data_IF_793308370221
#
_entry.id   IF_793308370221
#
_cell.length_a   1.000
_cell.length_b   1.000
_cell.length_c   1.000
_cell.angle_alpha   90.00
_cell.angle_beta   90.00
_cell.angle_gamma   90.00
#
_symmetry.space_group_name_H-M   'P 1'
#
loop_
_entity.id
_entity.type
_entity.pdbx_description
1 polymer ?
#
# COMPACT_ATOMS: atom_id res chain seq x y z
N UNK A 1 -26.42 6.36 -53.43
CA UNK A 1 -25.19 6.15 -53.04
C UNK A 1 -24.06 7.41 -53.79
N UNK A 2 -23.40 8.10 -54.15
CA UNK A 2 -22.32 8.68 -54.37
C UNK A 2 -20.68 7.75 -54.49
N UNK A 3 -20.45 6.82 -55.80
CA UNK A 3 -19.53 5.99 -55.70
C UNK A 3 -18.68 6.82 -56.64
N UNK A 4 -17.56 6.90 -55.19
CA UNK A 4 -16.62 8.19 -55.08
C UNK A 4 -15.56 8.04 -55.97
N UNK A 5 -15.06 6.57 -56.47
CA UNK A 5 -14.24 5.85 -57.66
C UNK A 5 -14.26 4.83 -58.01
N UNK A 6 -14.53 5.07 -59.45
CA UNK A 6 -14.62 3.77 -60.63
C UNK A 6 -13.68 3.20 -61.24
N UNK A 7 -13.11 2.11 -60.91
CA UNK A 7 -12.00 1.51 -61.94
C UNK A 7 -12.52 0.61 -63.01
N UNK A 8 -12.03 0.72 -64.40
CA UNK A 8 -12.10 -0.13 -65.23
C UNK A 8 -10.99 -1.30 -65.26
N UNK A 9 -11.32 -2.62 -65.67
CA UNK A 9 -10.13 -3.91 -65.52
C UNK A 9 -10.39 -4.02 -66.93
N UNK A 10 -9.75 -4.42 -67.87
CA UNK A 10 -9.81 -5.51 -68.54
C UNK A 10 -8.91 -7.14 -68.70
N UNK A 11 -9.84 -7.78 -69.60
CA UNK A 11 -9.64 -9.09 -68.98
C UNK A 11 -8.27 -9.79 -69.93
N UNK A 12 -7.64 -10.27 -69.18
CA UNK A 12 -6.21 -10.82 -69.69
C UNK A 12 -6.54 -12.01 -70.88
N UNK A 13 -6.62 -12.46 -71.83
CA UNK A 13 -6.69 -13.33 -72.70
C UNK A 13 -5.69 -14.45 -72.01
N UNK A 14 -4.72 -13.76 -71.98
CA UNK A 14 -3.56 -15.14 -71.46
C UNK A 14 -3.61 -15.47 -70.49
N UNK A 15 -3.40 -15.03 -69.61
CA UNK A 15 -3.93 -15.18 -67.99
C UNK A 15 -5.50 -16.07 -67.67
N UNK A 16 -6.11 -15.29 -68.74
CA UNK A 16 -8.06 -16.24 -68.28
C UNK A 16 -8.07 -15.57 -67.10
N UNK A 17 -7.76 -14.18 -66.39
CA UNK A 17 -8.04 -13.47 -65.65
C UNK A 17 -8.01 -12.30 -65.52
N UNK A 18 -8.75 -11.74 -64.36
CA UNK A 18 -8.56 -10.03 -64.01
C UNK A 18 -7.14 -10.29 -63.27
N UNK A 19 -6.54 -9.03 -63.32
CA UNK A 19 -5.72 -8.70 -62.68
C UNK A 19 -6.20 -7.52 -61.81
N UNK A 20 -6.43 -7.78 -60.66
CA UNK A 20 -6.84 -6.79 -59.18
C UNK A 20 -5.83 -6.15 -58.69
N UNK A 21 -4.49 -6.64 -59.09
CA UNK A 21 -3.35 -5.92 -58.37
C UNK A 21 -2.87 -4.71 -57.90
N UNK A 22 -3.41 -4.15 -59.26
CA UNK A 22 -3.70 -2.73 -59.12
C UNK A 22 -4.62 -1.61 -58.80
N UNK A 23 -5.39 -2.37 -57.87
CA UNK A 23 -6.52 -1.32 -57.50
C UNK A 23 -6.47 -1.49 -56.02
N UNK A 24 -6.43 0.05 -55.12
CA UNK A 24 -5.82 0.51 -54.47
C UNK A 24 -7.11 0.78 -53.57
N UNK A 25 -7.33 0.69 -52.46
CA UNK A 25 -8.53 1.16 -51.39
C UNK A 25 -8.21 1.39 -50.49
N UNK A 26 -8.62 3.17 -49.85
CA UNK A 26 -8.07 3.87 -48.76
C UNK A 26 -9.39 3.70 -48.14
N UNK A 27 -9.01 3.14 -47.17
CA UNK A 27 -10.17 3.16 -46.10
C UNK A 27 -9.66 3.54 -44.31
N UNK A 28 -9.71 4.53 -44.43
CA UNK A 28 -9.28 5.11 -42.74
C UNK A 28 -10.33 4.77 -42.41
N UNK A 29 -9.81 4.12 -41.12
CA UNK A 29 -10.26 3.80 -39.77
C UNK A 29 -11.02 4.94 -38.86
N UNK A 30 -10.28 6.33 -38.93
CA UNK A 30 -10.97 7.48 -38.26
C UNK A 30 -11.73 8.39 -39.02
N UNK A 31 -11.88 8.21 -40.38
CA UNK A 31 -12.83 9.35 -41.21
C UNK A 31 -14.32 8.90 -41.02
N UNK A 32 -14.19 7.34 -40.74
CA UNK A 32 -15.42 6.71 -40.71
C UNK A 32 -16.01 6.26 -39.68
N UNK A 33 -17.04 6.80 -39.40
CA UNK A 33 -18.06 6.61 -37.70
C UNK A 33 -18.78 5.11 -38.10
N UNK A 34 -17.72 3.76 -38.11
CA UNK A 34 -18.54 2.64 -38.08
C UNK A 34 -18.89 1.96 -39.19
N UNK A 35 -18.87 3.19 -40.41
CA UNK A 35 -19.38 3.08 -42.02
C UNK A 35 -18.89 1.61 -42.01
N UNK A 36 -19.63 0.68 -43.21
CA UNK A 36 -19.02 -0.18 -44.07
C UNK A 36 -19.44 0.38 -45.61
N UNK A 37 -17.94 0.01 -45.85
CA UNK A 37 -17.82 0.58 -47.44
C UNK A 37 -18.52 -0.47 -48.18
N UNK A 38 -19.14 -0.70 -49.31
CA UNK A 38 -19.78 -1.60 -50.16
C UNK A 38 -18.79 -1.44 -51.36
N UNK A 39 -17.78 -2.72 -51.91
CA UNK A 39 -17.43 -2.74 -53.15
C UNK A 39 -18.21 -3.14 -54.23
N UNK A 40 -18.89 -2.47 -55.07
CA UNK A 40 -19.46 -3.16 -56.24
C UNK A 40 -18.42 -3.76 -57.62
N UNK A 41 -18.89 -4.68 -57.72
CA UNK A 41 -17.51 -5.39 -58.76
C UNK A 41 -18.72 -5.75 -59.82
N UNK A 42 -18.50 -5.10 -60.90
CA UNK A 42 -19.73 -5.17 -62.16
C UNK A 42 -18.80 -5.66 -63.31
N UNK A 43 -19.41 -7.20 -63.99
CA UNK A 43 -18.82 -7.72 -65.09
C UNK A 43 -19.90 -8.02 -65.77
N UNK A 44 -19.51 -7.21 -66.87
CA UNK A 44 -20.57 -7.35 -68.13
C UNK A 44 -20.08 -8.53 -69.11
N UNK A 45 -20.72 -9.02 -69.67
CA UNK A 45 -19.79 -10.10 -70.69
C UNK A 45 -20.60 -10.10 -72.22
N UNK A 46 -20.18 -10.55 -73.28
CA UNK A 46 -20.78 -10.07 -74.21
C UNK A 46 -21.61 -10.93 -75.05
N UNK A 47 -21.22 -12.24 -74.25
CA UNK A 47 -22.79 -13.56 -73.69
C UNK A 47 -23.83 -13.06 -73.18
N UNK A 48 -24.14 -12.33 -72.26
CA UNK A 48 -25.48 -12.64 -71.45
C UNK A 48 -25.52 -11.14 -71.59
N UNK A 49 -26.44 -10.62 -71.36
CA UNK A 49 -27.35 -9.74 -71.77
C UNK A 49 -27.78 -8.57 -70.29
N UNK A 50 -27.50 -9.57 -69.28
CA UNK A 50 -27.52 -9.55 -67.67
C UNK A 50 -25.65 -9.08 -67.27
N UNK A 51 -25.68 -8.15 -66.39
CA UNK A 51 -24.54 -8.66 -65.88
C UNK A 51 -23.98 -9.25 -64.43
N UNK A 52 -23.09 -9.42 -64.43
CA UNK A 52 -22.85 -10.45 -63.00
C UNK A 52 -21.86 -8.76 -62.29
N UNK A 53 -22.71 -9.10 -60.65
CA UNK A 53 -22.69 -8.53 -60.03
C UNK A 53 -22.08 -8.86 -58.78
N UNK A 54 -20.91 -8.64 -57.98
CA UNK A 54 -20.74 -8.83 -56.95
C UNK A 54 -20.27 -7.70 -55.64
N UNK A 55 -20.94 -8.03 -54.36
CA UNK A 55 -20.86 -6.71 -53.66
C UNK A 55 -20.02 -7.39 -52.07
N UNK A 56 -18.95 -6.22 -52.09
CA UNK A 56 -17.88 -6.72 -50.78
C UNK A 56 -18.52 -5.92 -50.06
N UNK A 57 -18.46 -6.26 -48.79
CA UNK A 57 -18.59 -5.37 -47.12
C UNK A 57 -17.26 -5.22 -46.36
N UNK A 58 -17.04 -4.00 -46.47
CA UNK A 58 -15.76 -4.16 -45.86
C UNK A 58 -15.46 -2.84 -44.99
N UNK A 59 -15.43 -3.04 -43.95
CA UNK A 59 -14.98 -2.16 -42.70
C UNK A 59 -13.59 -2.21 -41.60
N UNK A 60 -13.23 -0.95 -42.16
CA UNK A 60 -11.88 -0.57 -41.09
C UNK A 60 -11.85 -0.78 -39.74
N UNK A 61 -11.10 -1.47 -39.18
CA UNK A 61 -11.13 -1.45 -37.92
C UNK A 61 -9.95 -0.32 -37.12
N UNK A 62 -10.03 0.73 -36.09
CA UNK A 62 -9.40 1.28 -35.30
C UNK A 62 -8.03 0.75 -34.76
N UNK A 63 -7.13 1.32 -34.95
CA UNK A 63 -5.77 0.69 -34.30
C UNK A 63 -5.36 0.01 -32.99
N UNK A 64 -4.81 -0.86 -32.97
CA UNK A 64 -5.05 -2.22 -32.24
C UNK A 64 -3.82 -1.60 -31.26
N UNK A 65 -3.33 -1.96 -29.90
CA UNK A 65 -1.84 -1.85 -29.25
C UNK A 65 -1.14 -2.75 -30.23
N UNK A 66 0.12 -1.81 -30.08
CA UNK A 66 1.19 -1.89 -31.08
C UNK A 66 1.26 -1.81 -32.48
N UNK A 67 0.04 -0.81 -33.01
CA UNK A 67 0.27 0.08 -33.58
C UNK A 67 -0.14 1.40 -33.93
N UNK A 68 0.04 2.40 -34.64
CA UNK A 68 0.10 3.23 -34.56
C UNK A 68 -0.69 4.17 -35.95
N UNK A 69 -1.09 4.99 -35.73
CA UNK A 69 -2.11 5.75 -36.83
C UNK A 69 -1.11 7.16 -38.10
N UNK A 70 -0.89 6.28 -39.12
CA UNK A 70 0.06 7.26 -40.08
C UNK A 70 -0.84 6.96 -41.63
N UNK A 71 -0.83 8.54 -42.03
CA UNK A 71 -1.42 8.88 -43.61
C UNK A 71 -2.52 7.58 -43.85
N UNK A 72 -3.51 7.95 -42.91
CA UNK A 72 -4.90 7.03 -43.50
C UNK A 72 -4.48 5.38 -43.43
N UNK A 73 -3.95 4.66 -42.44
CA UNK A 73 -3.82 3.88 -42.37
C UNK A 73 -3.35 3.86 -40.98
N UNK A 74 -3.05 2.25 -40.12
CA UNK A 74 -2.55 1.66 -38.99
C UNK A 74 -0.87 1.16 -39.69
N UNK A 75 -0.20 0.98 -38.92
CA UNK A 75 1.31 0.32 -39.22
C UNK A 75 1.60 -0.62 -37.67
N UNK A 76 2.33 -1.51 -37.74
CA UNK A 76 2.66 -1.81 -37.02
C UNK A 76 4.08 -1.10 -36.26
N UNK A 77 4.27 -1.23 -34.99
CA UNK A 77 5.40 -0.73 -34.63
C UNK A 77 6.27 -1.94 -34.37
N UNK A 78 7.75 -1.71 -35.20
CA UNK A 78 8.96 -2.75 -35.37
C UNK A 78 9.78 -2.64 -33.82
N UNK A 79 9.23 -4.07 -33.31
CA UNK A 79 9.82 -4.16 -31.69
C UNK A 79 11.26 -4.21 -31.99
N UNK A 80 11.96 -4.63 -33.14
CA UNK A 80 13.24 -5.45 -33.40
C UNK A 80 14.16 -3.50 -33.55
N UNK A 81 13.80 -2.93 -33.81
CA UNK A 81 14.07 -1.69 -33.99
C UNK A 81 14.07 -0.90 -32.77
N UNK A 82 13.77 -1.13 -31.50
CA UNK A 82 13.14 -0.69 -30.57
C UNK A 82 11.57 0.17 -30.46
N UNK A 83 10.99 0.02 -31.24
CA UNK A 83 9.64 0.39 -31.25
C UNK A 83 8.51 -0.37 -30.54
N UNK A 84 7.80 0.47 -29.82
CA UNK A 84 6.23 -0.32 -29.33
C UNK A 84 5.21 0.78 -29.01
N UNK A 85 4.04 0.11 -28.91
CA UNK A 85 3.22 1.04 -28.77
C UNK A 85 1.95 0.31 -27.93
N UNK A 86 1.75 0.92 -26.11
CA UNK A 86 0.83 0.34 -25.47
C UNK A 86 -0.08 1.30 -25.32
N UNK A 87 -0.55 2.05 -25.68
CA UNK A 87 -1.36 3.06 -26.06
C UNK A 87 -2.64 2.82 -27.23
N UNK A 88 -3.86 3.10 -26.94
CA UNK A 88 -5.11 3.07 -27.92
C UNK A 88 -4.80 4.79 -29.35
N UNK A 89 -4.58 4.41 -29.97
CA UNK A 89 -5.22 5.58 -31.09
C UNK A 89 -3.66 7.00 -31.07
N UNK A 90 -2.49 6.02 -31.29
CA UNK A 90 -1.13 6.94 -30.93
C UNK A 90 -1.06 6.89 -32.50
N UNK A 91 -0.33 8.33 -32.79
CA UNK A 91 0.17 8.59 -34.06
C UNK A 91 1.71 8.23 -34.50
N UNK A 92 2.29 7.77 -33.07
CA UNK A 92 3.87 7.44 -33.20
C UNK A 92 3.98 5.90 -32.37
N UNK A 93 5.01 5.29 -32.78
CA UNK A 93 5.66 4.59 -31.13
C UNK A 93 6.14 5.13 -30.23
N UNK A 94 5.96 4.29 -29.43
CA UNK A 94 6.73 5.04 -27.69
C UNK A 94 8.78 4.18 -28.30
N UNK A 95 9.60 4.73 -28.07
CA UNK A 95 10.86 4.57 -28.00
C UNK A 95 11.39 3.54 -26.90
N UNK A 96 12.07 2.76 -27.05
CA UNK A 96 12.37 1.45 -26.04
C UNK A 96 13.91 2.26 -24.93
N UNK A 97 13.26 2.07 -23.59
CA UNK A 97 14.01 2.62 -22.89
C UNK A 97 14.70 1.70 -22.25
N UNK A 98 15.91 1.34 -22.51
CA UNK A 98 16.79 0.22 -21.97
C UNK A 98 16.89 0.55 -20.48
N UNK A 99 16.84 1.41 -19.63
CA UNK A 99 17.08 1.64 -18.10
C UNK A 99 15.62 0.85 -17.64
N UNK A 100 14.66 1.08 -17.84
CA UNK A 100 13.57 0.63 -17.19
C UNK A 100 13.09 -0.98 -17.66
N UNK A 101 13.26 -0.86 -18.90
CA UNK A 101 12.73 -2.14 -20.03
C UNK A 101 13.77 -2.95 -20.53
N UNK A 102 13.63 -4.67 -20.01
CA UNK A 102 14.15 -5.48 -20.47
C UNK A 102 14.13 -6.20 -21.97
N UNK A 103 13.05 -6.02 -22.26
CA UNK A 103 12.64 -6.39 -23.63
C UNK A 103 11.21 -5.73 -24.16
N UNK A 104 10.62 -5.16 -25.39
CA UNK A 104 9.66 -5.02 -25.48
C UNK A 104 9.12 -6.27 -26.66
N UNK A 105 7.71 -6.35 -26.74
CA UNK A 105 7.06 -6.33 -28.13
C UNK A 105 6.77 -5.13 -28.88
N UNK A 106 5.75 -5.47 -30.00
CA UNK A 106 4.84 -4.25 -30.90
C UNK A 106 4.25 -3.89 -29.51
N UNK A 107 3.25 -4.52 -28.80
CA UNK A 107 2.37 -4.15 -27.80
C UNK A 107 2.75 -4.40 -26.26
N UNK A 108 2.87 -5.24 -25.60
CA UNK A 108 3.90 -5.32 -24.42
C UNK A 108 5.44 -4.84 -24.05
N UNK A 109 5.55 -4.31 -22.52
CA UNK A 109 6.68 -4.17 -21.94
C UNK A 109 7.05 -4.63 -21.06
N UNK A 110 8.31 -5.11 -21.49
CA UNK A 110 8.68 -6.26 -20.16
C UNK A 110 9.43 -5.57 -19.18
N UNK A 111 9.38 -4.88 -18.25
CA UNK A 111 9.62 -4.05 -17.16
C UNK A 111 11.16 -4.88 -16.17
N UNK A 112 11.94 -3.96 -16.03
CA UNK A 112 13.10 -4.56 -15.12
C UNK A 112 12.83 -4.96 -13.73
N UNK A 113 13.13 -5.59 -12.76
CA UNK A 113 12.89 -5.37 -11.17
C UNK A 113 13.74 -4.07 -11.28
N UNK A 114 12.89 -3.56 -9.78
CA UNK A 114 13.01 -2.32 -9.17
C UNK A 114 11.74 -1.06 -10.42
N UNK A 115 11.42 -1.23 -11.30
CA UNK A 115 10.25 -0.82 -11.59
C UNK A 115 8.63 -1.30 -11.61
N UNK A 116 7.64 -0.78 -12.05
CA UNK A 116 5.87 -0.71 -11.69
C UNK A 116 5.44 0.46 -12.37
N UNK A 117 4.29 -0.80 -13.03
CA UNK A 117 3.35 -0.18 -13.82
C UNK A 117 1.89 -0.39 -13.97
N UNK A 118 1.11 0.66 -13.96
CA UNK A 118 -0.29 0.63 -13.71
C UNK A 118 -1.36 -0.33 -14.51
N UNK A 119 -1.30 -0.45 -16.05
CA UNK A 119 -2.52 -1.30 -16.41
C UNK A 119 -1.55 -1.47 -17.97
N UNK A 120 -1.80 -2.44 -18.45
CA UNK A 120 -1.37 -3.13 -19.75
C UNK A 120 -1.56 -1.89 -20.88
N UNK A 121 -2.23 -0.84 -20.85
CA UNK A 121 -2.54 0.52 -21.97
C UNK A 121 -1.95 1.45 -21.55
N UNK A 122 -1.14 2.00 -20.40
CA UNK A 122 -0.61 2.86 -19.72
C UNK A 122 0.98 2.70 -20.00
N UNK A 123 2.12 3.95 -20.93
CA UNK A 123 3.46 3.47 -21.09
C UNK A 123 4.04 4.47 -19.64
N UNK A 124 3.45 4.66 -18.77
CA UNK A 124 3.64 4.87 -17.27
C UNK A 124 4.39 4.44 -16.55
N UNK A 125 6.11 3.99 -16.33
CA UNK A 125 6.53 3.61 -15.65
C UNK A 125 7.48 4.12 -14.46
N UNK A 126 7.21 3.71 -13.17
CA UNK A 126 7.67 4.13 -11.86
C UNK A 126 8.50 3.27 -11.68
N UNK A 127 10.05 3.93 -10.73
CA UNK A 127 10.72 3.36 -10.06
C UNK A 127 10.35 3.17 -9.22
N UNK A 128 10.37 2.29 -8.34
CA UNK A 128 10.31 1.70 -6.04
C UNK A 128 11.37 2.03 -6.03
N UNK A 129 11.00 3.26 -5.40
CA UNK A 129 12.47 4.00 -4.93
C UNK A 129 12.58 3.60 -3.69
N UNK A 130 11.95 2.98 -2.59
CA UNK A 130 12.13 2.48 -1.35
C UNK A 130 12.84 1.29 -1.32
N UNK A 131 12.41 0.39 -1.91
CA UNK A 131 13.23 -0.94 -1.76
C UNK A 131 12.93 -1.63 -3.36
N UNK A 132 13.73 -1.76 -4.21
CA UNK A 132 13.61 -1.83 -5.57
C UNK A 132 13.38 -3.81 -5.83
N UNK A 133 13.55 -3.94 -4.88
CA UNK A 133 13.38 -5.46 -4.72
C UNK A 133 11.80 -6.04 -4.69
N UNK A 134 11.15 -5.43 -4.36
CA UNK A 134 9.65 -5.17 -4.05
C UNK A 134 8.72 -5.69 -5.51
N UNK A 135 9.37 -4.28 -6.47
CA UNK A 135 8.84 -4.70 -7.76
C UNK A 135 9.79 -5.88 -8.60
N UNK A 136 9.42 -6.98 -8.56
CA UNK A 136 9.63 -7.88 -9.57
C UNK A 136 10.21 -7.85 -10.90
N UNK A 137 9.03 -7.23 -11.72
CA UNK A 137 9.52 -6.71 -12.50
C UNK A 137 8.47 -7.64 -13.80
N UNK A 138 8.76 -8.24 -14.66
CA UNK A 138 8.19 -8.54 -16.10
C UNK A 138 7.13 -8.00 -16.67
N UNK A 139 6.35 -8.66 -17.49
CA UNK A 139 5.68 -8.76 -18.26
C UNK A 139 4.31 -8.23 -18.19
N UNK A 140 3.63 -8.38 -16.53
CA UNK A 140 2.66 -8.16 -15.87
C UNK A 140 2.16 -6.93 -15.71
N UNK A 141 1.06 -6.34 -14.44
CA UNK A 141 0.74 -4.96 -14.38
C UNK A 141 0.51 -4.74 -13.12
N UNK A 142 0.55 -3.79 -12.55
CA UNK A 142 -0.11 -3.32 -11.03
C UNK A 142 0.20 -4.55 -10.32
N UNK A 143 -0.53 -5.32 -9.57
CA UNK A 143 -0.26 -5.72 -7.97
C UNK A 143 0.74 -7.21 -8.57
N UNK A 144 0.43 -7.83 -9.80
CA UNK A 144 0.91 -8.73 -10.58
C UNK A 144 2.78 -8.54 -10.06
N UNK A 145 3.03 -7.13 -10.78
CA UNK A 145 4.46 -7.27 -11.04
C UNK A 145 5.48 -6.84 -9.07
N UNK A 146 4.33 -6.98 -8.35
CA UNK A 146 4.48 -7.00 -6.86
C UNK A 146 4.94 -7.68 -5.87
N UNK A 147 6.14 -8.43 -4.89
CA UNK A 147 6.47 -9.12 -4.15
C UNK A 147 5.31 -9.72 -3.25
N UNK A 148 5.41 -11.07 -3.06
CA UNK A 148 4.14 -11.96 -2.45
C UNK A 148 4.03 -11.06 -1.52
N UNK A 149 2.58 -11.13 -1.22
CA UNK A 149 2.01 -10.32 -0.30
C UNK A 149 2.21 -8.67 0.19
N UNK A 150 2.70 -7.92 -1.02
CA UNK A 150 2.72 -6.57 -1.29
C UNK A 150 2.34 -6.44 -2.50
N UNK A 151 1.23 -5.26 -2.12
CA UNK A 151 -0.07 -4.76 -3.59
C UNK A 151 0.45 -2.89 -3.47
N UNK A 152 -0.13 -2.16 -4.32
CA UNK A 152 -0.19 -0.98 -4.45
C UNK A 152 0.78 -0.25 -5.72
N UNK A 153 0.64 0.63 -5.87
CA UNK A 153 1.66 1.55 -6.62
C UNK A 153 3.02 1.66 -5.48
N UNK A 154 4.42 1.13 -6.41
CA UNK A 154 5.36 0.79 -5.98
C UNK A 154 5.51 -0.28 -5.07
N UNK A 155 4.54 -0.75 -4.94
CA UNK A 155 4.26 -2.28 -3.54
C UNK A 155 4.98 -2.11 -2.74
N UNK A 156 4.50 -1.03 -2.04
CA UNK A 156 4.53 -0.41 -0.59
C UNK A 156 3.59 -1.18 0.54
N UNK A 157 2.23 -1.17 -0.34
CA UNK A 157 1.58 -1.90 1.03
C UNK A 157 1.23 -3.41 1.11
N UNK A 158 0.81 -3.59 2.07
CA UNK A 158 0.54 -5.28 2.51
C UNK A 158 -0.78 -5.91 2.11
N UNK A 159 -0.67 -6.79 1.23
CA UNK A 159 -2.17 -7.33 1.34
C UNK A 159 -2.61 -7.82 2.38
N UNK A 160 -3.79 -6.92 2.99
CA UNK A 160 -4.09 -7.11 4.51
C UNK A 160 -5.48 -8.07 4.18
N UNK A 161 -6.14 -7.80 2.52
CA UNK A 161 -7.78 -8.24 2.57
C UNK A 161 -7.43 -9.73 1.38
N UNK A 162 -5.84 -10.27 1.07
CA UNK A 162 -6.26 -11.19 0.34
C UNK A 162 -6.44 -10.87 -1.09
N UNK A 163 -6.37 -9.58 -1.60
CA UNK A 163 -6.61 -9.39 -2.77
C UNK A 163 -6.56 -10.46 -3.85
N UNK A 164 -4.99 -10.85 -3.93
CA UNK A 164 -4.51 -11.65 -4.60
C UNK A 164 -4.86 -13.42 -4.80
N UNK A 165 -5.35 -13.94 -3.70
CA UNK A 165 -5.72 -14.95 -2.79
C UNK A 165 -4.33 -15.80 -2.39
N UNK A 166 -3.60 -15.05 -2.28
CA UNK A 166 -1.78 -15.78 -1.66
C UNK A 166 -1.80 -15.48 -0.16
N UNK A 167 -3.10 -15.01 0.29
CA UNK A 167 -2.96 -15.34 2.04
C UNK A 167 -3.33 -14.01 2.44
N UNK A 168 -3.08 -13.46 3.86
CA UNK A 168 -3.48 -12.09 4.33
C UNK A 168 -1.65 -12.10 4.87
N UNK A 169 -1.34 -10.58 4.51
CA UNK A 169 -0.33 -10.33 4.80
C UNK A 169 0.02 -8.75 5.35
N UNK A 170 0.40 -8.51 6.51
CA UNK A 170 0.76 -7.19 7.58
C UNK A 170 2.16 -6.85 7.69
N UNK A 171 2.47 -5.41 7.68
CA UNK A 171 3.42 -5.11 7.66
C UNK A 171 4.38 -4.98 9.40
N UNK A 172 5.14 -5.97 8.59
CA UNK A 172 6.78 -5.62 9.84
C UNK A 172 6.57 -4.45 10.86
N UNK A 173 6.76 -4.03 11.78
CA UNK A 173 7.18 -2.36 12.58
C UNK A 173 8.72 -2.35 12.15
N UNK A 174 9.66 -3.61 12.13
CA UNK A 174 10.94 -3.39 11.91
C UNK A 174 11.75 -3.61 10.89
N UNK A 175 10.98 -3.67 9.34
CA UNK A 175 11.07 -3.85 8.34
C UNK A 175 10.23 -3.33 7.52
N UNK A 176 10.35 -2.82 6.04
CA UNK A 176 9.74 -2.69 5.20
C UNK A 176 8.71 -4.15 4.55
N UNK A 177 8.93 -4.75 4.79
CA UNK A 177 8.19 -6.39 4.47
C UNK A 177 6.98 -7.15 4.79
N UNK A 178 6.57 -7.18 4.00
CA UNK A 178 5.05 -7.73 4.67
C UNK A 178 5.42 -9.07 4.98
N UNK A 179 4.85 -9.83 6.40
CA UNK A 179 4.54 -10.79 6.87
C UNK A 179 3.21 -11.60 6.48
N UNK A 180 3.21 -13.08 6.71
CA UNK A 180 2.22 -13.54 6.37
C UNK A 180 1.76 -13.77 7.69
N UNK A 181 -0.09 -13.87 7.97
CA UNK A 181 -0.82 -14.02 9.09
C UNK A 181 -0.62 -15.53 9.96
N UNK A 182 -0.26 -16.71 8.94
CA UNK A 182 0.08 -17.96 9.75
C UNK A 182 0.45 -18.18 10.98
N UNK A 183 1.63 -17.34 11.53
CA UNK A 183 2.17 -17.65 12.54
C UNK A 183 1.43 -17.16 13.51
N UNK A 184 -0.16 -17.13 14.20
CA UNK A 184 -0.74 -16.77 15.17
C UNK A 184 -0.37 -17.26 16.40
N UNK A 185 0.16 -18.17 16.90
CA UNK A 185 1.05 -18.74 18.36
C UNK A 185 1.94 -17.95 18.59
N UNK A 186 3.03 -17.67 17.90
CA UNK A 186 4.63 -16.39 18.57
C UNK A 186 3.49 -15.33 18.70
N UNK A 187 2.53 -14.77 17.93
CA UNK A 187 2.21 -13.48 18.06
C UNK A 187 1.32 -13.48 19.40
N UNK A 188 0.34 -14.69 19.76
CA UNK A 188 -0.53 -14.46 21.47
C UNK A 188 0.69 -14.37 22.21
N UNK A 189 1.63 -14.95 22.21
CA UNK A 189 2.65 -15.08 22.62
C UNK A 189 3.68 -13.81 23.32
N UNK A 190 4.05 -13.38 21.76
CA UNK A 190 4.13 -11.77 22.33
C UNK A 190 3.55 -10.86 22.44
N UNK A 191 2.23 -10.77 22.12
CA UNK A 191 1.01 -10.25 22.82
C UNK A 191 0.98 -10.16 24.50
N UNK A 192 1.03 -11.53 24.95
CA UNK A 192 1.22 -11.73 26.64
C UNK A 192 2.44 -11.39 27.27
N UNK A 193 3.64 -11.27 26.64
CA UNK A 193 4.64 -10.88 27.43
C UNK A 193 4.73 -8.77 27.32
N UNK A 194 4.08 -8.46 26.11
CA UNK A 194 4.03 -7.12 26.40
C UNK A 194 3.00 -6.80 27.04
N UNK A 195 1.94 -7.66 27.54
CA UNK A 195 0.49 -7.19 28.13
C UNK A 195 1.39 -7.08 29.36
N UNK A 196 2.23 -8.25 29.70
CA UNK A 196 2.61 -8.40 31.09
C UNK A 196 3.85 -7.19 31.48
N UNK A 197 4.57 -7.38 30.73
CA UNK A 197 5.85 -6.00 30.69
C UNK A 197 5.08 -4.32 30.71
N UNK A 198 3.76 -4.30 30.38
CA UNK A 198 3.02 -2.77 29.97
C UNK A 198 2.78 -2.86 31.65
N UNK A 199 1.94 -3.55 32.29
CA UNK A 199 0.92 -4.05 33.60
C UNK A 199 2.46 -3.95 34.71
N UNK A 200 3.28 -3.92 34.16
CA UNK A 200 4.76 -4.11 35.24
C UNK A 200 5.26 -2.85 35.10
N UNK A 201 5.48 -2.31 34.25
CA UNK A 201 6.01 -0.66 33.88
C UNK A 201 5.45 0.15 34.35
N UNK A 202 3.58 0.27 34.18
CA UNK A 202 2.53 1.16 35.02
C UNK A 202 2.68 0.86 36.18
N UNK A 203 3.06 -0.14 37.02
CA UNK A 203 2.66 -0.44 38.49
C UNK A 203 3.72 -0.11 38.80
N UNK A 204 5.44 0.17 38.20
CA UNK A 204 6.14 0.71 38.57
C UNK A 204 6.40 2.24 38.66
N UNK A 205 5.87 2.73 37.79
CA UNK A 205 5.64 4.41 37.86
C UNK A 205 4.72 4.63 38.82
N UNK A 206 3.83 3.77 39.12
CA UNK A 206 2.33 4.56 40.10
C UNK A 206 3.36 4.82 41.38
N UNK A 207 4.13 3.09 41.41
CA UNK A 207 4.74 3.05 43.38
C UNK A 207 5.88 4.56 43.32
N UNK A 208 6.73 4.53 41.97
CA UNK A 208 7.20 5.49 42.10
C UNK A 208 6.61 7.23 42.05
N UNK A 209 6.04 7.52 41.55
CA UNK A 209 5.14 8.79 41.44
C UNK A 209 4.75 8.78 43.01
N UNK A 210 3.86 7.84 43.22
CA UNK A 210 2.92 7.28 44.75
C UNK A 210 4.57 8.18 46.41
N UNK A 211 5.43 7.09 45.88
CA UNK A 211 6.73 7.73 46.48
C UNK A 211 6.91 9.44 46.93
N UNK A 212 7.30 9.57 45.30
CA UNK A 212 7.60 11.32 45.42
C UNK A 212 6.38 11.93 45.49
N UNK A 213 5.20 11.60 45.71
CA UNK A 213 4.36 12.34 46.16
C UNK A 213 3.98 12.55 47.71
N UNK A 214 4.51 11.80 47.97
CA UNK A 214 4.45 11.28 49.82
C UNK A 214 5.68 12.61 50.31
N UNK A 215 6.73 12.83 49.70
CA UNK A 215 8.08 12.90 50.40
C UNK A 215 7.23 14.41 49.45
N UNK A 216 6.72 15.35 48.42
CA UNK A 216 6.85 16.22 48.50
C UNK A 216 5.93 16.72 49.32
N UNK A 217 4.77 16.10 49.63
CA UNK A 217 3.42 16.28 50.69
C UNK A 217 4.53 16.71 52.32
N UNK A 218 5.56 15.53 51.95
CA UNK A 218 5.99 16.28 53.88
C UNK A 218 7.19 16.99 53.53
N UNK A 219 7.86 17.28 52.22
CA UNK A 219 8.82 18.46 52.23
C UNK A 219 7.62 19.75 52.44
N UNK A 220 6.47 19.98 51.54
CA UNK A 220 5.16 21.00 51.81
C UNK A 220 5.45 21.19 53.16
N UNK A 221 4.66 20.41 54.03
CA UNK A 221 4.55 20.67 55.48
C UNK A 221 5.79 20.73 55.84
N UNK A 222 6.78 20.38 55.96
CA UNK A 222 7.92 20.72 56.60
C UNK A 222 8.40 22.36 56.35
N UNK A 223 8.22 22.79 55.50
CA UNK A 223 8.58 24.20 54.84
C UNK A 223 8.25 25.08 55.59
N UNK A 224 6.92 24.85 56.13
CA UNK A 224 6.40 25.76 57.28
C UNK A 224 6.84 25.81 58.28
N UNK A 225 8.04 24.96 58.55
CA UNK A 225 8.87 24.48 59.69
C UNK A 225 9.73 24.60 59.65
N UNK A 226 10.88 25.29 58.82
CA UNK A 226 11.82 25.41 58.00
C UNK A 226 12.97 25.66 59.24
N UNK A 227 12.92 25.83 60.60
CA UNK A 227 13.95 26.10 61.61
C UNK A 227 14.65 25.16 62.02
N UNK A 228 14.18 23.71 61.63
CA UNK A 228 14.82 22.58 62.12
C UNK A 228 15.74 21.91 61.09
N UNK A 229 17.20 22.07 61.13
CA UNK A 229 18.00 21.73 60.42
C UNK A 229 18.23 20.06 59.93
N UNK A 230 17.90 19.49 59.19
CA UNK A 230 17.58 18.24 59.21
C UNK A 230 18.12 17.71 57.98
N UNK A 231 19.32 16.57 58.10
CA UNK A 231 19.91 15.98 56.63
C UNK A 231 18.93 14.71 55.77
N UNK A 232 18.03 15.42 55.06
CA UNK A 232 17.45 14.88 53.92
C UNK A 232 18.04 13.25 53.03
N UNK A 233 18.09 12.43 53.82
CA UNK A 233 18.13 11.01 53.10
C UNK A 233 17.09 10.82 52.16
N UNK A 234 17.76 11.73 51.11
CA UNK A 234 16.71 11.27 49.76
C UNK A 234 16.82 9.91 49.20
N UNK A 235 16.00 9.26 48.93
CA UNK A 235 15.82 8.04 47.88
C UNK A 235 16.27 8.76 46.85
N UNK A 236 17.36 8.58 46.30
CA UNK A 236 18.20 9.15 44.66
C UNK A 236 17.33 8.19 43.79
N UNK A 237 16.75 6.97 44.54
CA UNK A 237 16.51 5.59 43.20
C UNK A 237 14.99 6.64 42.48
N UNK A 238 14.08 7.07 43.09
CA UNK A 238 12.72 7.03 42.73
C UNK A 238 12.90 8.53 41.73
N UNK A 239 14.02 9.67 41.90
CA UNK A 239 13.86 10.42 40.98
C UNK A 239 15.29 10.02 39.76
N UNK A 240 15.64 9.28 40.07
CA UNK A 240 16.38 8.88 38.58
C UNK A 240 15.63 8.19 37.81
N UNK A 241 14.85 7.06 38.52
CA UNK A 241 13.42 6.42 37.74
C UNK A 241 13.00 7.04 37.08
N UNK A 242 11.93 8.55 37.97
CA UNK A 242 11.46 9.15 37.32
C UNK A 242 12.12 10.04 35.99
N UNK A 243 13.70 10.47 36.14
CA UNK A 243 13.97 11.01 34.66
C UNK A 243 14.54 10.01 33.70
N UNK A 244 14.80 8.93 33.80
CA UNK A 244 14.80 7.65 33.03
C UNK A 244 13.21 7.32 32.02
N UNK A 245 12.37 7.90 32.82
CA UNK A 245 11.43 7.76 32.10
C UNK A 245 10.61 8.80 31.26
N UNK A 246 11.30 9.91 32.20
CA UNK A 246 10.81 11.22 31.18
C UNK A 246 11.75 11.25 29.83
N UNK A 247 13.02 10.72 29.89
CA UNK A 247 13.69 10.47 28.77
C UNK A 247 13.31 9.59 27.88
N UNK A 248 13.23 8.26 27.97
CA UNK A 248 12.47 7.90 27.23
C UNK A 248 11.67 8.12 26.26
N UNK A 249 10.46 9.32 27.33
CA UNK A 249 9.07 9.73 26.52
C UNK A 249 9.74 10.71 25.84
N UNK A 250 10.84 11.38 26.14
CA UNK A 250 11.28 12.43 24.89
C UNK A 250 11.67 11.32 24.20
N UNK A 251 12.43 10.57 23.77
CA UNK A 251 13.34 10.04 22.65
C UNK A 251 12.27 9.05 21.89
N UNK A 252 10.65 9.03 22.39
CA UNK A 252 9.55 8.31 21.48
C UNK A 252 8.92 9.51 20.87
N UNK A 253 8.92 10.47 21.72
CA UNK A 253 8.30 11.48 21.07
C UNK A 253 8.90 11.96 19.87
N UNK A 254 10.71 12.38 19.93
CA UNK A 254 10.98 12.68 18.94
C UNK A 254 11.40 11.36 17.56
N UNK A 255 11.32 10.29 18.23
CA UNK A 255 11.23 9.09 17.40
C UNK A 255 9.74 9.04 16.18
N UNK A 256 8.55 9.87 16.98
CA UNK A 256 7.71 9.83 15.96
C UNK A 256 8.14 10.67 14.83
N UNK A 257 8.62 11.95 14.95
CA UNK A 257 9.08 12.78 13.46
C UNK A 257 9.73 12.34 12.35
N UNK A 258 9.93 10.75 12.72
CA UNK A 258 10.59 10.13 11.32
C UNK A 258 12.29 10.48 11.15
N UNK A 259 12.56 11.03 12.69
CA UNK A 259 14.22 11.14 12.76
C UNK A 259 14.96 9.89 12.04
N UNK A 260 15.56 9.49 10.87
CA UNK A 260 16.39 8.54 10.82
C UNK A 260 17.94 8.45 11.99
N UNK A 261 17.60 8.09 13.21
CA UNK A 261 19.00 7.91 14.13
C UNK A 261 19.69 6.73 13.37
N UNK A 262 20.80 6.37 13.55
CA UNK A 262 21.65 5.44 12.68
C UNK A 262 21.33 3.68 13.84
N UNK A 263 20.85 4.25 15.29
CA UNK A 263 21.05 3.13 15.92
C UNK A 263 19.31 2.41 16.13
N UNK A 264 18.88 1.66 15.58
CA UNK A 264 17.45 1.02 15.52
C UNK A 264 17.15 0.64 16.94
N UNK A 265 16.47 1.74 17.98
CA UNK A 265 15.81 1.70 19.39
C UNK A 265 14.47 0.81 19.23
N UNK A 266 14.13 -0.02 18.43
CA UNK A 266 12.90 -0.33 18.88
C UNK A 266 12.70 -0.93 20.34
N UNK A 267 13.25 -0.93 20.92
CA UNK A 267 12.20 -1.15 22.13
C UNK A 267 12.32 -0.14 23.00
N UNK A 268 12.47 0.60 22.53
CA UNK A 268 12.27 2.03 22.89
C UNK A 268 10.89 2.68 22.63
N UNK A 269 10.36 2.35 21.27
CA UNK A 269 8.78 2.43 20.65
C UNK A 269 7.94 1.72 21.49
N UNK A 270 8.61 0.20 21.42
CA UNK A 270 7.89 -0.67 22.25
C UNK A 270 7.40 -0.31 23.16
N UNK A 271 8.67 -0.04 24.35
CA UNK A 271 8.15 0.25 25.53
C UNK A 271 7.47 1.66 26.24
N UNK A 272 7.10 2.04 25.02
CA UNK A 272 6.07 3.63 25.07
C UNK A 272 4.26 3.29 24.84
N UNK A 273 4.85 2.84 22.86
CA UNK A 273 3.86 2.68 22.73
C UNK A 273 2.98 0.90 22.47
N UNK A 274 2.72 1.16 23.69
CA UNK A 274 2.11 -0.51 24.04
C UNK A 274 1.24 -0.83 23.44
N UNK A 275 -0.20 0.10 23.29
CA UNK A 275 -1.33 -0.47 22.89
C UNK A 275 -0.95 -0.70 21.62
N UNK A 276 -0.62 0.77 20.58
CA UNK A 276 -0.32 0.64 19.00
C UNK A 276 0.31 -1.17 18.84
N UNK A 277 1.57 -1.66 19.58
CA UNK A 277 2.18 -2.63 19.78
C UNK A 277 1.39 -3.62 19.94
N UNK A 278 0.24 -3.65 21.08
CA UNK A 278 -0.50 -4.58 21.07
C UNK A 278 -1.68 -4.35 19.47
N UNK A 279 -2.21 -3.62 19.82
CA UNK A 279 -2.87 -3.69 18.20
C UNK A 279 -2.63 -4.32 16.89
N UNK A 280 -1.11 -4.11 16.75
CA UNK A 280 -0.72 -4.53 15.47
C UNK A 280 -0.19 -6.33 15.86
N UNK A 281 -0.56 -6.61 16.85
CA UNK A 281 -0.73 -7.81 17.20
C UNK A 281 -1.85 -8.56 16.44
N UNK A 282 -2.60 -7.92 16.69
CA UNK A 282 -4.30 -7.87 16.58
C UNK A 282 -4.76 -7.65 14.77
N UNK A 283 -4.57 -6.85 14.02
CA UNK A 283 -4.06 -6.33 12.41
C UNK A 283 -4.92 -8.11 11.98
N UNK A 284 -4.26 -8.87 11.86
CA UNK A 284 -4.35 -9.55 11.60
C UNK A 284 -5.72 -10.37 11.46
N UNK A 285 -6.42 -10.58 13.12
CA UNK A 285 -7.79 -10.97 13.45
C UNK A 285 -8.87 -9.64 12.91
N UNK A 286 -8.48 -8.43 13.38
CA UNK A 286 -8.68 -7.35 12.68
C UNK A 286 -9.06 -7.36 11.10
N UNK A 287 -8.31 -7.35 10.50
CA UNK A 287 -8.57 -8.15 9.12
C UNK A 287 -10.15 -9.09 8.54
N UNK A 288 -10.07 -9.92 9.68
CA UNK A 288 -11.21 -10.62 9.09
C UNK A 288 -12.73 -10.34 9.52
N UNK A 289 -12.72 -9.02 9.92
CA UNK A 289 -13.79 -8.60 10.12
C UNK A 289 -13.97 -7.51 9.52
N UNK A 290 -14.65 -7.68 8.05
CA UNK A 290 -14.83 -7.22 6.77
C UNK A 290 -15.57 -5.72 6.99
N UNK A 291 -16.19 -5.62 7.97
CA UNK A 291 -17.44 -4.36 7.86
C UNK A 291 -17.17 -2.88 7.88
N UNK A 292 -15.69 -2.93 8.84
CA UNK A 292 -15.51 -1.62 9.20
C UNK A 292 -13.90 -1.23 8.36
N UNK A 293 -13.81 0.13 8.57
CA UNK A 293 -12.60 0.20 7.84
C UNK A 293 -10.94 -0.08 8.88
N UNK A 294 -10.21 -0.52 8.44
CA UNK A 294 -9.39 -1.04 9.57
C UNK A 294 -8.56 -0.15 10.16
N UNK A 295 -8.49 1.62 10.13
CA UNK A 295 -8.51 2.45 10.55
C UNK A 295 -9.36 2.53 12.21
N UNK A 296 -10.68 2.48 11.37
CA UNK A 296 -11.38 2.99 12.89
C UNK A 296 -11.34 1.73 13.88
N UNK A 297 -11.11 0.26 13.44
CA UNK A 297 -10.91 -1.23 14.18
C UNK A 297 -9.87 -0.76 15.48
N UNK A 298 -8.75 -0.60 14.61
CA UNK A 298 -7.71 0.07 14.79
C UNK A 298 -7.77 0.95 16.06
N UNK A 299 -8.32 1.89 16.30
CA UNK A 299 -8.30 3.03 16.81
C UNK A 299 -9.42 2.44 18.40
N UNK A 300 -10.79 1.79 17.61
CA UNK A 300 -11.58 1.36 18.41
C UNK A 300 -10.56 -0.08 19.54
N UNK A 301 -10.22 -0.52 19.21
CA UNK A 301 -9.07 -1.72 20.02
C UNK A 301 -8.06 -1.43 20.95
N UNK A 302 -7.10 -0.43 20.40
CA UNK A 302 -6.88 0.72 21.30
C UNK A 302 -7.79 1.13 22.53
N UNK A 303 -8.54 1.75 22.23
CA UNK A 303 -9.03 2.16 23.16
C UNK A 303 -10.01 1.32 24.29
N UNK A 304 -10.52 0.53 23.71
CA UNK A 304 -10.55 -0.65 24.63
C UNK A 304 -9.56 -1.53 25.46
N UNK A 305 -8.59 -2.00 24.44
CA UNK A 305 -7.28 -2.44 25.64
C UNK A 305 -6.76 -1.55 26.73
N UNK A 306 -7.10 0.34 26.31
CA UNK A 306 -6.75 1.05 27.40
C UNK A 306 -7.50 0.69 28.84
N UNK A 307 -8.43 0.82 28.06
CA UNK A 307 -9.47 0.48 29.32
C UNK A 307 -9.66 -0.96 30.17
N UNK A 308 -9.29 -1.76 29.87
CA UNK A 308 -8.90 -3.24 29.88
C UNK A 308 -7.33 -3.60 30.41
N UNK A 309 -6.90 -2.75 30.32
CA UNK A 309 -5.44 -2.64 31.39
C UNK A 309 -5.46 -1.82 32.42
N UNK A 310 -6.34 -0.42 32.73
CA UNK A 310 -6.70 0.61 34.04
C UNK A 310 -7.75 -0.68 34.87
N UNK A 311 -8.93 -1.45 33.98
CA UNK A 311 -9.41 -2.33 35.13
C UNK A 311 -9.06 -3.81 35.65
N UNK A 312 -7.57 -4.26 35.22
CA UNK A 312 -6.70 -4.58 35.27
C UNK A 312 -5.70 -4.63 36.69
N UNK A 313 -5.43 -3.52 36.38
CA UNK A 313 -4.62 -2.30 37.31
C UNK A 313 -5.72 -2.22 38.79
N UNK A 314 -6.86 -1.48 38.58
CA UNK A 314 -7.35 -1.41 39.83
C UNK A 314 -8.13 -2.67 40.36
N UNK A 315 -8.83 -3.68 39.59
CA UNK A 315 -8.55 -4.99 40.33
C UNK A 315 -7.22 -5.28 41.27
N UNK A 316 -6.10 -5.43 40.34
CA UNK A 316 -5.04 -5.61 41.00
C UNK A 316 -4.62 -4.64 42.34
N UNK A 317 -4.86 -3.76 42.96
CA UNK A 317 -4.70 -2.86 43.53
C UNK A 317 -6.05 -3.05 44.71
N UNK A 318 -7.17 -3.87 44.64
CA UNK A 318 -7.98 -3.90 45.08
C UNK A 318 -7.91 -4.91 45.89
N UNK A 319 -7.48 -5.96 44.95
CA UNK A 319 -6.92 -7.53 45.67
C UNK A 319 -5.97 -7.18 46.94
N UNK A 320 -4.97 -6.68 46.23
CA UNK A 320 -3.99 -6.22 47.42
C UNK A 320 -4.31 -5.69 48.61
N UNK A 321 -4.70 -4.23 48.49
CA UNK A 321 -5.85 -3.72 49.41
C UNK A 321 -6.59 -4.43 50.25
N UNK A 322 -6.87 -5.48 49.75
CA UNK A 322 -7.89 -6.22 50.80
C UNK A 322 -6.93 -7.42 51.22
N UNK A 323 -5.93 -7.92 50.84
CA UNK A 323 -4.76 -8.99 51.33
C UNK A 323 -4.41 -8.15 52.55
N UNK A 324 -3.71 -6.71 52.25
CA UNK A 324 -3.07 -6.00 53.45
C UNK A 324 -3.64 -5.25 54.20
N UNK A 325 -5.17 -5.20 53.98
CA UNK A 325 -6.22 -4.89 55.10
C UNK A 325 -5.85 -2.86 54.95
N UNK A 326 -5.01 -2.74 54.10
CA UNK A 326 -4.60 -0.76 53.71
C UNK A 326 -6.07 -0.19 53.42
N UNK A 327 -6.63 0.80 53.51
CA UNK A 327 -7.65 1.42 52.77
C UNK A 327 -7.20 1.86 51.27
N UNK A 328 -7.70 1.79 50.74
CA UNK A 328 -7.55 2.30 49.25
C UNK A 328 -7.61 3.41 49.01
N UNK A 329 -6.62 4.37 48.48
CA UNK A 329 -6.35 5.66 47.55
C UNK A 329 -6.28 5.96 46.78
N UNK A 330 -7.64 6.64 46.81
CA UNK A 330 -8.27 7.01 45.14
C UNK A 330 -7.50 8.01 44.23
N UNK A 331 -6.11 8.44 45.19
CA UNK A 331 -5.22 8.94 43.85
C UNK A 331 -4.87 8.30 43.45
N UNK A 332 -4.12 6.98 43.78
CA UNK A 332 -3.93 6.08 42.47
C UNK A 332 -4.28 6.11 41.24
N UNK A 333 -5.70 5.86 41.13
CA UNK A 333 -6.86 6.09 40.04
C UNK A 333 -6.39 7.15 39.28
N UNK A 334 -6.37 8.13 39.52
CA UNK A 334 -6.11 9.11 39.00
C UNK A 334 -4.88 8.97 38.31
N UNK A 335 -3.93 9.15 38.95
CA UNK A 335 -2.75 8.63 38.17
C UNK A 335 -2.02 7.77 37.28
N UNK A 336 -3.49 6.23 37.38
CA UNK A 336 -3.19 5.34 36.57
C UNK A 336 -3.61 5.83 34.98
N UNK A 337 -4.92 6.41 35.27
CA UNK A 337 -5.40 7.11 33.99
C UNK A 337 -4.62 8.24 33.14
N UNK A 338 -4.35 9.10 34.06
CA UNK A 338 -2.90 10.09 33.19
C UNK A 338 -1.80 9.42 32.72
N UNK A 339 -1.06 8.41 33.33
CA UNK A 339 -0.12 7.41 32.72
C UNK A 339 -0.35 6.88 31.57
N UNK A 340 -1.88 6.35 31.60
CA UNK A 340 -2.41 5.37 30.25
C UNK A 340 -2.64 6.29 29.03
N UNK A 341 -3.23 7.48 29.65
CA UNK A 341 -3.28 8.37 28.61
C UNK A 341 -2.23 9.10 27.80
N UNK A 342 -1.08 9.25 28.70
CA UNK A 342 -0.11 10.51 28.24
C UNK A 342 0.85 8.92 27.60
N UNK A 343 0.86 7.59 28.07
CA UNK A 343 1.63 6.80 27.06
C UNK A 343 1.16 6.58 26.01
N UNK A 344 0.01 6.26 25.89
CA UNK A 344 -0.96 6.21 24.67
C UNK A 344 -1.31 6.68 23.55
N UNK A 345 -1.26 8.47 23.52
CA UNK A 345 -1.11 9.28 23.23
C UNK A 345 -0.52 9.59 21.76
N UNK A 346 0.59 9.36 22.14
CA UNK A 346 1.74 9.23 20.98
C UNK A 346 0.99 8.36 19.95
N UNK A 347 0.86 7.17 20.01
CA UNK A 347 0.10 6.14 18.94
C UNK A 347 -1.32 6.87 18.65
N UNK A 348 -1.96 7.52 19.60
CA UNK A 348 -3.38 7.95 18.52
C UNK A 348 -3.20 8.71 17.93
N UNK A 349 -2.30 9.50 17.70
CA UNK A 349 -1.69 10.58 16.92
C UNK A 349 -1.04 10.08 15.56
N UNK A 350 -0.47 9.41 15.66
CA UNK A 350 -0.04 8.09 14.09
C UNK A 350 -0.67 7.04 13.35
N UNK A 351 -1.99 7.07 13.94
CA UNK A 351 -3.41 6.12 13.03
C UNK A 351 -4.06 6.72 11.93
#
# INVERSE_FOLDING_TARGET
MESTQISKINFENETKSFNLGFLDFIIDPFEQDDKIQEILINCKTNYYDESLAYLMRVKAFLCQLGEFYISSSCQQCQSEQGFYSVTYNTTKCSIFDKNKFEAITSNKILLKIGYWRPHYTSDDVELCYKNQYLCQGGWGVNNELCFRGHLGGLCEECDRFNVRGDGQFFKNQQSVECEQCQDTTKRLIAFFLISIWAILSTLLTIGSIEKSNILFAQLKLRQKFAHILFKLNQDHESILFKLFLNYLWIFSLIFTFNIKLTISLGIFKQSNDTSYFMTNFFECFLSEIQEIELIYTRIIVMLVLMVCQILVIFIGFKIVSIIKNTKFKSLIISITILQMYVQNYASLLNQ
#
